data_IF_155616750677
#
_entry.id   IF_155616750677
#
_cell.length_a   1.000
_cell.length_b   1.000
_cell.length_c   1.000
_cell.angle_alpha   90.00
_cell.angle_beta   90.00
_cell.angle_gamma   90.00
#
_symmetry.space_group_name_H-M   'P 1'
#
loop_
_entity.id
_entity.type
_entity.pdbx_description
1 polymer ?
#
# COMPACT_ATOMS: atom_id res chain seq x y z
N UNK A 1 8.41 -14.84 -10.94
CA UNK A 1 8.21 -14.16 -9.53
C UNK A 1 7.72 -12.65 -9.83
N UNK A 2 6.41 -11.88 -9.37
CA UNK A 2 5.98 -10.47 -9.96
C UNK A 2 6.18 -10.20 -8.68
N UNK A 3 7.72 -8.74 -8.35
CA UNK A 3 7.75 -7.84 -7.48
C UNK A 3 7.27 -6.58 -7.63
N UNK A 4 7.14 -5.86 -6.73
CA UNK A 4 6.87 -4.76 -6.93
C UNK A 4 7.64 -3.66 -5.76
N UNK A 5 8.34 -2.89 -6.09
CA UNK A 5 9.27 -2.16 -4.82
C UNK A 5 8.32 -0.73 -4.39
N UNK A 6 8.01 -0.56 -3.23
CA UNK A 6 7.58 0.82 -3.36
C UNK A 6 8.16 1.71 -2.31
N UNK A 7 8.37 3.06 -2.57
CA UNK A 7 8.53 3.68 -2.00
C UNK A 7 8.17 4.01 -0.28
N UNK A 8 9.16 4.61 0.52
CA UNK A 8 8.13 5.50 1.88
C UNK A 8 7.54 6.62 1.53
N UNK A 9 7.31 6.82 0.43
CA UNK A 9 6.15 8.26 -0.42
C UNK A 9 5.16 7.60 -0.64
N UNK A 10 4.77 6.40 -0.82
CA UNK A 10 3.99 5.59 -1.21
C UNK A 10 3.88 5.35 -2.67
N UNK A 11 5.10 5.75 -3.74
CA UNK A 11 5.22 5.03 -4.74
C UNK A 11 5.54 3.87 -5.07
N UNK A 12 4.59 3.23 -5.84
CA UNK A 12 4.62 1.50 -6.23
C UNK A 12 5.19 1.52 -7.66
N UNK A 13 6.60 0.78 -7.79
CA UNK A 13 6.96 0.84 -9.02
C UNK A 13 6.63 -1.10 -9.42
N UNK A 14 6.24 -1.01 -10.58
CA UNK A 14 5.63 -2.62 -10.81
C UNK A 14 7.03 -2.69 -11.81
N UNK A 15 7.86 -3.83 -11.44
CA UNK A 15 9.04 -4.52 -12.36
C UNK A 15 8.40 -4.84 -13.41
N UNK A 16 7.61 -5.67 -13.35
CA UNK A 16 6.89 -6.33 -15.06
C UNK A 16 7.26 -5.69 -16.08
N UNK A 17 6.40 -4.40 -15.90
CA UNK A 17 6.45 -3.12 -16.42
C UNK A 17 7.43 -1.85 -16.69
N UNK A 18 7.96 -1.87 -15.68
CA UNK A 18 9.03 -1.43 -15.57
C UNK A 18 8.07 0.36 -15.52
N UNK A 19 7.12 0.45 -15.02
CA UNK A 19 6.20 1.54 -15.32
C UNK A 19 6.22 1.62 -13.34
N UNK A 20 5.88 3.20 -13.18
CA UNK A 20 5.55 3.85 -11.59
C UNK A 20 3.63 3.36 -11.89
N UNK A 21 2.78 3.05 -10.74
CA UNK A 21 1.68 2.80 -10.91
C UNK A 21 0.77 3.87 -10.40
N UNK A 22 -0.30 4.38 -11.18
CA UNK A 22 -0.78 5.34 -11.20
C UNK A 22 -1.52 5.24 -10.02
N UNK A 23 -1.78 5.90 -8.65
CA UNK A 23 -2.53 5.60 -7.77
C UNK A 23 -3.72 6.59 -7.87
N UNK A 24 -5.23 6.25 -6.96
CA UNK A 24 -6.32 6.38 -7.38
C UNK A 24 -6.97 6.69 -5.93
N UNK A 25 -8.20 7.21 -5.81
CA UNK A 25 -8.94 7.42 -4.65
C UNK A 25 -10.21 6.36 -4.12
N UNK A 26 -9.46 4.93 -3.26
CA UNK A 26 -9.98 3.79 -3.09
C UNK A 26 -11.43 3.88 -1.98
N UNK A 27 -11.58 3.04 -1.39
CA UNK A 27 -12.54 2.55 -0.27
C UNK A 27 -11.99 3.58 0.53
N UNK A 28 -12.81 4.88 1.33
CA UNK A 28 -12.98 5.54 2.46
C UNK A 28 -11.35 6.33 1.77
N UNK A 29 -11.24 6.83 1.02
CA UNK A 29 -10.61 8.22 0.47
C UNK A 29 -8.91 7.51 0.79
N UNK A 30 -8.52 6.45 0.96
CA UNK A 30 -7.39 5.86 0.48
C UNK A 30 -6.93 6.17 -0.59
N UNK A 31 -5.48 6.15 -0.14
CA UNK A 31 -4.82 5.69 -2.15
C UNK A 31 -4.47 4.54 -1.84
N UNK A 32 -4.69 3.90 -3.21
CA UNK A 32 -5.10 2.22 -3.73
C UNK A 32 -4.38 2.54 -4.82
N UNK A 33 -4.00 1.31 -5.62
CA UNK A 33 -3.27 0.91 -6.71
C UNK A 33 -3.84 -0.62 -7.20
N UNK A 34 -3.93 -0.41 -8.35
CA UNK A 34 -4.38 -1.58 -8.55
C UNK A 34 -3.06 -3.02 -9.51
N UNK A 35 -2.95 -4.07 -8.59
CA UNK A 35 -2.45 -5.13 -9.23
C UNK A 35 -2.77 -5.83 -10.25
N UNK A 36 -2.04 -6.11 -11.29
CA UNK A 36 -3.04 -7.07 -11.97
C UNK A 36 -2.09 -8.44 -12.26
N UNK A 37 -2.70 -9.41 -11.22
CA UNK A 37 -2.29 -11.35 -11.52
C UNK A 37 -3.58 -12.15 -12.02
N UNK A 38 -2.47 -13.12 -13.00
CA UNK A 38 -3.65 -14.20 -13.81
C UNK A 38 -5.03 -13.41 -14.00
N UNK A 39 -4.88 -12.52 -14.57
CA UNK A 39 -6.36 -11.70 -15.38
C UNK A 39 -7.53 -11.30 -14.37
N UNK A 40 -6.69 -11.43 -12.88
CA UNK A 40 -7.51 -10.42 -11.93
C UNK A 40 -6.83 -8.99 -11.63
N UNK A 41 -7.69 -8.02 -11.45
CA UNK A 41 -7.04 -6.94 -10.43
C UNK A 41 -7.30 -6.88 -9.35
N UNK A 42 -6.57 -6.57 -8.50
CA UNK A 42 -6.89 -6.60 -7.14
C UNK A 42 -6.71 -5.02 -7.25
N UNK A 43 -7.32 -4.22 -5.94
CA UNK A 43 -7.42 -3.13 -5.25
C UNK A 43 -6.23 -3.15 -3.58
N UNK A 44 -5.24 -2.24 -4.07
CA UNK A 44 -4.36 -2.54 -2.71
C UNK A 44 -4.55 -0.99 -2.76
N UNK A 45 -4.71 -0.68 -1.00
CA UNK A 45 -4.72 0.25 -0.48
C UNK A 45 -2.68 0.50 0.22
N UNK A 46 -3.07 1.70 -0.77
CA UNK A 46 -1.00 1.88 -0.48
C UNK A 46 -0.38 2.44 1.18
N UNK A 47 -0.96 2.46 1.83
CA UNK A 47 -0.42 2.37 3.47
C UNK A 47 -0.06 0.91 3.65
N UNK A 48 -1.20 0.11 3.18
CA UNK A 48 -0.38 -1.40 3.60
C UNK A 48 0.53 -1.81 2.71
N UNK A 49 0.87 -1.20 1.52
CA UNK A 49 1.90 -2.05 0.72
C UNK A 49 3.37 -1.41 1.65
N UNK A 50 3.31 -0.01 1.72
CA UNK A 50 4.13 0.84 2.67
C UNK A 50 4.59 -0.21 3.25
N UNK A 51 3.78 0.00 4.57
CA UNK A 51 4.01 -0.30 6.29
C UNK A 51 4.51 -2.20 6.04
N UNK A 52 3.67 -3.02 5.06
CA UNK A 52 4.20 -3.89 5.18
C UNK A 52 6.01 -4.15 4.68
N UNK A 53 6.13 -3.38 3.45
CA UNK A 53 7.53 -3.37 2.53
C UNK A 53 8.79 -3.00 4.01
N UNK A 54 8.32 -1.87 4.85
CA UNK A 54 9.65 -0.97 5.70
C UNK A 54 9.57 -1.67 6.85
N UNK A 55 8.81 -2.72 7.19
CA UNK A 55 8.48 -3.43 8.21
C UNK A 55 8.87 -5.09 8.28
N UNK A 56 8.93 -5.33 6.84
CA UNK A 56 9.69 -6.52 6.42
C UNK A 56 8.56 -7.74 6.93
N UNK A 57 7.08 -7.38 7.01
CA UNK A 57 5.97 -8.03 7.68
C UNK A 57 5.02 -8.26 6.39
N UNK A 58 4.67 -9.58 6.69
CA UNK A 58 3.29 -9.59 5.73
C UNK A 58 2.00 -9.24 6.66
N UNK A 59 1.07 -8.68 5.68
CA UNK A 59 0.06 -8.05 6.23
C UNK A 59 -1.33 -9.92 6.46
N UNK A 60 -1.49 -9.93 7.74
CA UNK A 60 -2.52 -10.94 7.73
C UNK A 60 -3.83 -10.52 7.62
N UNK A 61 -5.38 -11.92 7.69
CA UNK A 61 -6.76 -10.88 7.79
C UNK A 61 -6.50 -10.70 9.16
N UNK A 62 -7.66 -9.36 9.58
CA UNK A 62 -7.80 -8.73 11.21
C UNK A 62 -6.77 -7.75 11.12
N UNK A 63 -5.32 -7.79 10.20
CA UNK A 63 -4.95 -6.52 10.55
C UNK A 63 -5.50 -5.06 10.34
N UNK A 64 -5.42 -4.31 11.26
CA UNK A 64 -5.83 -3.08 11.58
C UNK A 64 -4.46 -1.89 11.63
N UNK A 65 -4.29 -1.24 10.32
CA UNK A 65 -3.25 0.33 10.76
C UNK A 65 -3.82 1.19 10.81
N UNK A 66 -3.27 2.52 10.95
CA UNK A 66 -4.12 3.76 10.77
C UNK A 66 -2.97 5.01 10.44
N UNK A 67 -3.36 5.96 10.01
CA UNK A 67 -2.64 7.16 9.63
C UNK A 67 -2.53 8.38 11.13
N UNK A 68 -1.30 8.38 11.92
CA UNK A 68 -1.27 9.47 13.08
C UNK A 68 -1.87 10.78 12.85
N UNK A 69 -1.64 11.10 11.45
CA UNK A 69 -2.43 12.28 11.42
C UNK A 69 -3.47 12.69 10.95
N UNK A 70 -3.98 11.28 10.70
CA UNK A 70 -5.63 11.12 9.75
C UNK A 70 -5.25 11.21 8.02
N UNK A 71 -4.25 11.58 8.20
CA UNK A 71 -4.13 12.04 6.77
C UNK A 71 -4.11 11.07 6.22
N UNK A 72 -5.14 10.52 5.38
CA UNK A 72 -5.20 9.05 4.17
C UNK A 72 -4.40 8.85 3.01
N UNK A 73 -3.94 10.05 2.69
CA UNK A 73 -2.69 9.99 1.36
C UNK A 73 -1.24 10.11 2.14
N UNK A 74 -1.21 10.84 3.59
CA UNK A 74 0.14 10.73 3.42
C UNK A 74 0.70 9.24 4.51
N UNK A 75 1.29 8.38 3.34
CA UNK A 75 1.81 7.05 3.28
C UNK A 75 3.23 7.08 3.87
N UNK A 76 3.94 8.01 4.78
CA UNK A 76 4.99 7.74 5.38
C UNK A 76 4.95 6.64 6.22
N UNK A 77 6.08 5.98 6.22
CA UNK A 77 6.18 4.89 7.09
C UNK A 77 5.88 5.03 8.92
N UNK A 78 6.44 6.52 9.03
CA UNK A 78 6.84 6.88 10.14
C UNK A 78 5.02 7.51 10.66
N UNK A 79 4.22 7.89 9.72
CA UNK A 79 3.05 8.07 9.89
C UNK A 79 1.78 6.92 9.79
N UNK A 80 2.12 5.49 10.28
CA UNK A 80 1.43 4.72 9.51
C UNK A 80 1.55 3.26 11.50
N UNK A 81 0.99 3.14 11.74
CA UNK A 81 0.82 2.54 13.36
C UNK A 81 -0.34 1.04 13.13
N UNK A 82 0.48 -0.02 13.42
CA UNK A 82 -0.49 -0.79 13.75
C UNK A 82 -1.65 -0.26 14.65
N UNK A 83 -3.00 -0.23 14.72
CA UNK A 83 -3.76 -0.18 15.85
C UNK A 83 -4.50 -1.28 16.38
N UNK A 84 -4.40 -1.32 17.67
CA UNK A 84 -4.99 -2.22 18.56
C UNK A 84 -6.35 -1.94 19.09
N UNK A 85 -7.50 -2.70 18.74
CA UNK A 85 -8.75 -2.24 19.52
C UNK A 85 -9.31 -3.27 20.41
#
# INVERSE_FOLDING_TARGET
MTYCLVSNRGRVYFTRTRTFLSWYEGAQSYAAVILYYNTLFVYFAVYRLVWSAFNERAIRPGFVMGHLDMGRQNNNPSNLEEATF
#
